data_IF_062796270674
#
_entry.id   IF_062796270674
#
_cell.length_a   1.000
_cell.length_b   1.000
_cell.length_c   1.000
_cell.angle_alpha   90.00
_cell.angle_beta   90.00
_cell.angle_gamma   90.00
#
_symmetry.space_group_name_H-M   'P 1'
#
loop_
_entity.id
_entity.type
_entity.pdbx_description
1 polymer ?
#
# COMPACT_ATOMS: atom_id res chain seq x y z
N UNK A 1 11.27 30.43 21.63
CA UNK A 1 12.22 30.03 23.05
C UNK A 1 10.42 28.84 23.46
N UNK A 2 10.94 27.57 23.49
CA UNK A 2 12.40 26.87 23.78
C UNK A 2 11.50 25.55 24.35
N UNK A 3 11.82 24.21 23.97
CA UNK A 3 12.17 23.21 25.07
C UNK A 3 11.23 23.15 25.91
N UNK A 4 10.98 22.12 26.74
CA UNK A 4 11.09 20.82 26.70
C UNK A 4 10.13 19.95 27.79
N UNK A 5 9.52 19.24 27.41
CA UNK A 5 10.57 17.26 27.25
C UNK A 5 10.26 16.96 28.74
N UNK A 6 10.15 15.58 29.49
CA UNK A 6 10.30 14.85 30.57
C UNK A 6 9.56 14.75 30.97
N UNK A 7 8.39 13.61 31.28
CA UNK A 7 8.95 12.14 31.91
C UNK A 7 8.08 12.49 33.66
N UNK A 8 7.12 11.51 33.90
CA UNK A 8 7.26 10.12 34.20
C UNK A 8 5.84 9.67 34.85
N UNK A 9 5.22 8.75 34.84
CA UNK A 9 4.04 8.24 35.41
C UNK A 9 4.23 6.38 35.09
N UNK A 10 5.95 6.13 35.50
CA UNK A 10 5.22 4.61 35.74
C UNK A 10 4.67 3.92 36.25
N UNK A 11 3.80 2.72 35.79
CA UNK A 11 2.92 1.93 36.88
C UNK A 11 4.07 0.62 36.25
N UNK A 12 5.11 0.22 37.18
CA UNK A 12 6.01 -0.94 36.62
C UNK A 12 5.14 -2.21 37.02
N UNK A 13 5.85 -3.27 36.77
CA UNK A 13 5.13 -4.54 36.25
C UNK A 13 5.50 -5.21 37.99
N UNK A 14 4.73 -6.39 38.59
CA UNK A 14 5.71 -6.73 39.00
C UNK A 14 6.61 -8.43 38.95
N UNK A 15 8.21 -7.68 39.14
CA UNK A 15 8.95 -8.76 39.38
C UNK A 15 9.02 -8.92 41.30
N UNK A 16 9.19 -10.06 41.70
CA UNK A 16 10.02 -10.20 43.10
C UNK A 16 9.28 -11.74 43.79
N UNK A 17 9.55 -12.71 44.05
CA UNK A 17 11.35 -13.21 44.25
C UNK A 17 11.03 -14.62 44.34
N UNK A 18 12.38 -15.37 44.14
CA UNK A 18 13.08 -16.16 44.39
C UNK A 18 12.27 -17.41 45.60
N UNK A 19 12.05 -18.44 45.23
CA UNK A 19 11.83 -19.38 46.08
C UNK A 19 12.46 -20.58 45.17
N UNK A 20 13.89 -20.67 45.59
CA UNK A 20 14.67 -22.01 45.10
C UNK A 20 13.85 -23.41 46.00
N UNK A 21 13.26 -24.22 45.70
CA UNK A 21 13.01 -24.99 45.63
C UNK A 21 13.54 -26.09 45.00
N UNK A 22 14.93 -26.89 45.44
CA UNK A 22 15.43 -27.94 45.07
C UNK A 22 14.19 -28.54 45.29
N UNK A 23 13.51 -29.44 43.98
CA UNK A 23 12.99 -30.71 44.62
C UNK A 23 13.57 -31.68 43.22
N UNK A 24 14.52 -31.78 43.62
CA UNK A 24 15.35 -33.32 43.24
C UNK A 24 14.29 -34.50 43.76
N UNK A 25 13.43 -34.80 43.05
CA UNK A 25 12.67 -35.84 43.00
C UNK A 25 12.11 -36.57 41.45
N UNK A 26 12.87 -37.58 41.14
CA UNK A 26 12.61 -38.67 39.84
C UNK A 26 11.85 -37.91 38.51
N UNK A 27 12.90 -38.01 37.87
CA UNK A 27 11.74 -38.20 36.33
C UNK A 27 11.31 -39.80 36.52
N UNK A 28 10.62 -40.11 36.37
CA UNK A 28 10.35 -41.47 35.68
C UNK A 28 10.41 -41.04 33.98
N UNK A 29 12.27 -41.73 33.81
CA UNK A 29 12.05 -42.22 32.10
C UNK A 29 11.51 -42.99 32.30
N UNK A 30 10.27 -42.82 31.57
CA UNK A 30 9.54 -43.57 30.17
C UNK A 30 10.24 -43.98 29.41
N UNK A 31 10.92 -44.94 28.90
CA UNK A 31 11.51 -45.32 27.65
C UNK A 31 9.95 -45.17 26.91
N UNK A 32 9.85 -44.22 25.70
CA UNK A 32 8.99 -43.68 25.08
C UNK A 32 9.75 -44.55 24.02
N UNK A 33 9.46 -46.05 24.12
CA UNK A 33 9.92 -46.75 22.51
C UNK A 33 9.71 -46.09 21.54
N UNK A 34 10.12 -45.27 21.02
CA UNK A 34 10.41 -44.84 19.76
C UNK A 34 10.65 -46.30 18.88
N UNK A 35 9.73 -46.79 18.88
CA UNK A 35 9.76 -47.66 17.95
C UNK A 35 7.95 -47.96 17.59
N UNK A 36 7.49 -47.53 16.91
CA UNK A 36 5.58 -47.37 17.34
C UNK A 36 5.23 -48.18 15.93
N UNK A 37 4.59 -49.00 16.63
CA UNK A 37 3.49 -50.06 15.40
C UNK A 37 4.31 -51.17 15.16
N UNK A 38 5.34 -50.71 14.48
CA UNK A 38 6.17 -52.20 13.11
C UNK A 38 7.22 -53.02 14.17
N UNK A 39 7.71 -52.39 15.36
CA UNK A 39 8.72 -53.19 16.14
C UNK A 39 7.41 -54.07 17.28
N UNK A 40 6.46 -53.73 17.25
CA UNK A 40 5.19 -54.18 17.85
C UNK A 40 5.16 -55.70 17.10
N UNK A 41 4.46 -54.97 16.39
CA UNK A 41 4.20 -56.38 15.09
C UNK A 41 5.31 -57.02 14.55
N UNK A 42 6.40 -56.75 14.53
CA UNK A 42 7.79 -57.75 14.59
C UNK A 42 7.61 -58.42 15.97
N UNK A 43 7.70 -58.12 16.99
CA UNK A 43 7.80 -58.61 18.00
C UNK A 43 6.92 -59.46 18.12
N UNK A 44 5.45 -59.15 18.15
CA UNK A 44 4.57 -60.25 17.94
C UNK A 44 4.50 -61.33 16.76
N UNK A 45 4.41 -61.03 15.66
CA UNK A 45 4.95 -62.03 14.78
C UNK A 45 6.30 -63.07 14.94
N UNK A 46 7.09 -62.20 15.64
CA UNK A 46 8.24 -63.25 16.01
C UNK A 46 7.73 -64.30 17.30
N UNK A 47 6.68 -64.10 17.68
CA UNK A 47 6.07 -64.86 19.10
C UNK A 47 5.23 -65.41 19.02
N UNK A 48 4.07 -65.44 17.90
CA UNK A 48 3.11 -66.01 17.39
C UNK A 48 3.75 -66.68 16.30
N UNK A 49 4.32 -68.27 16.34
CA UNK A 49 4.18 -68.90 15.27
C UNK A 49 3.12 -68.89 14.27
N UNK A 50 3.27 -68.03 12.99
CA UNK A 50 2.15 -68.33 11.63
C UNK A 50 2.62 -69.09 11.26
N UNK A 51 1.12 -70.05 10.96
CA UNK A 51 1.54 -71.59 10.71
C UNK A 51 1.88 -70.82 9.16
N UNK A 52 2.60 -72.35 8.50
CA UNK A 52 3.06 -72.13 6.76
C UNK A 52 2.40 -72.02 6.43
N UNK A 53 0.83 -72.25 6.04
CA UNK A 53 -0.12 -72.55 5.78
C UNK A 53 -1.28 -71.21 5.41
N UNK A 54 -0.58 -70.00 5.93
CA UNK A 54 -1.80 -69.00 5.74
C UNK A 54 -1.29 -68.22 4.17
N UNK A 55 -2.81 -68.54 3.59
CA UNK A 55 -2.64 -67.80 2.00
C UNK A 55 -1.82 -66.77 2.33
N UNK A 56 -0.41 -66.17 1.78
CA UNK A 56 0.23 -64.95 1.88
C UNK A 56 -0.83 -64.00 0.70
N UNK A 57 -0.49 -62.71 0.72
CA UNK A 57 -0.91 -62.12 -0.56
C UNK A 57 -1.43 -62.81 -1.66
N UNK A 58 -2.65 -62.81 -2.13
CA UNK A 58 -2.65 -63.11 -3.77
C UNK A 58 -2.03 -62.20 -4.97
N UNK A 59 -1.70 -63.06 -5.62
CA UNK A 59 -0.87 -62.44 -6.96
C UNK A 59 -1.19 -60.92 -7.38
N UNK A 60 -3.01 -61.09 -7.30
CA UNK A 60 -3.68 -59.52 -7.71
C UNK A 60 -3.58 -58.22 -6.11
N UNK A 61 -3.55 -59.11 -5.07
CA UNK A 61 -3.13 -58.12 -4.07
C UNK A 61 -1.96 -57.40 -4.31
N UNK A 62 -0.89 -58.45 -4.59
CA UNK A 62 0.41 -57.51 -4.35
C UNK A 62 0.34 -56.78 -5.69
N UNK A 63 -0.29 -57.18 -6.93
CA UNK A 63 -0.24 -56.22 -7.92
C UNK A 63 -1.61 -54.97 -7.52
N UNK A 64 -2.71 -55.02 -7.06
CA UNK A 64 -3.13 -54.27 -6.29
C UNK A 64 -2.50 -52.61 -5.52
N UNK A 65 -1.36 -53.60 -4.42
CA UNK A 65 -0.44 -52.77 -3.69
C UNK A 65 0.67 -51.86 -4.56
N UNK A 66 1.08 -52.96 -5.82
CA UNK A 66 2.05 -51.89 -6.52
C UNK A 66 1.41 -51.08 -7.47
N UNK A 67 -0.23 -50.95 -7.74
CA UNK A 67 -0.35 -49.80 -8.20
C UNK A 67 -1.16 -48.44 -7.66
N UNK A 68 -1.67 -48.89 -6.45
CA UNK A 68 -1.38 -48.12 -5.15
C UNK A 68 -0.21 -47.09 -4.59
N UNK A 69 1.11 -48.22 -4.62
CA UNK A 69 2.10 -47.38 -4.55
C UNK A 69 2.50 -46.21 -5.41
N UNK A 70 2.66 -46.99 -6.75
CA UNK A 70 2.72 -46.38 -7.87
C UNK A 70 1.71 -45.06 -7.92
N UNK A 71 0.18 -45.47 -8.14
CA UNK A 71 -0.24 -44.03 -7.76
C UNK A 71 0.20 -42.99 -6.71
N UNK A 72 0.50 -43.48 -5.43
CA UNK A 72 0.71 -42.67 -4.40
C UNK A 72 1.81 -41.46 -4.98
N UNK A 73 2.86 -42.44 -5.49
CA UNK A 73 4.43 -42.08 -5.41
C UNK A 73 4.40 -40.67 -6.94
N UNK A 74 3.53 -41.23 -7.55
CA UNK A 74 3.13 -40.13 -8.84
C UNK A 74 2.24 -38.85 -8.16
N UNK A 75 1.32 -39.11 -6.87
CA UNK A 75 0.67 -38.47 -6.78
C UNK A 75 1.75 -37.33 -5.60
N UNK A 76 2.63 -38.07 -5.08
CA UNK A 76 3.49 -37.04 -3.88
C UNK A 76 4.63 -36.30 -5.07
N UNK A 77 5.07 -37.03 -6.36
CA UNK A 77 5.83 -35.96 -7.31
C UNK A 77 5.22 -34.46 -7.40
N UNK A 78 3.61 -35.13 -8.21
CA UNK A 78 2.93 -34.03 -8.42
C UNK A 78 2.83 -32.76 -7.29
N UNK A 79 2.87 -32.98 -6.35
CA UNK A 79 2.44 -32.17 -5.28
C UNK A 79 3.42 -31.49 -4.57
N UNK A 80 5.05 -32.20 -4.71
CA UNK A 80 5.79 -31.21 -4.88
C UNK A 80 6.35 -30.56 -5.61
N UNK A 81 5.83 -31.18 -7.06
CA UNK A 81 6.29 -30.08 -8.19
C UNK A 81 5.29 -28.65 -7.99
N UNK A 82 4.24 -28.65 -7.92
CA UNK A 82 3.31 -27.98 -7.40
C UNK A 82 3.46 -27.17 -6.39
N UNK A 83 4.33 -27.59 -4.93
CA UNK A 83 4.94 -26.92 -3.87
C UNK A 83 6.41 -26.17 -4.38
N UNK A 84 7.22 -26.60 -5.40
CA UNK A 84 8.31 -26.09 -5.84
C UNK A 84 7.54 -24.70 -6.75
N UNK A 85 6.41 -24.81 -7.49
CA UNK A 85 6.04 -23.52 -8.27
C UNK A 85 5.65 -22.75 -7.43
N UNK A 86 4.53 -22.91 -6.75
CA UNK A 86 4.28 -22.17 -5.66
C UNK A 86 5.12 -21.29 -4.80
N UNK A 87 6.18 -22.09 -4.22
CA UNK A 87 7.63 -21.21 -3.85
C UNK A 87 8.13 -20.27 -4.70
N UNK A 88 8.45 -20.58 -5.74
CA UNK A 88 9.04 -20.35 -6.71
C UNK A 88 8.14 -19.30 -7.30
N UNK A 89 7.11 -18.86 -7.21
CA UNK A 89 6.00 -18.03 -7.71
C UNK A 89 5.83 -17.21 -6.54
N UNK A 90 5.79 -17.35 -5.19
CA UNK A 90 5.92 -16.13 -4.08
C UNK A 90 6.98 -15.77 -3.98
N UNK A 91 8.47 -16.07 -4.61
CA UNK A 91 9.60 -15.94 -4.22
C UNK A 91 9.98 -14.52 -5.55
N UNK A 92 9.37 -15.02 -6.71
CA UNK A 92 9.07 -13.93 -7.52
C UNK A 92 8.23 -12.50 -7.16
N UNK A 93 7.19 -13.20 -7.22
CA UNK A 93 5.87 -12.54 -6.32
C UNK A 93 7.02 -11.10 -5.49
N UNK A 94 7.18 -11.94 -4.62
CA UNK A 94 8.36 -10.85 -3.65
C UNK A 94 9.31 -9.63 -3.87
N UNK A 95 10.09 -11.01 -5.09
CA UNK A 95 11.15 -9.92 -6.00
C UNK A 95 10.89 -8.79 -6.35
N UNK A 96 9.33 -8.67 -7.43
CA UNK A 96 8.92 -7.91 -8.16
C UNK A 96 8.05 -6.51 -6.89
N UNK A 97 7.88 -7.12 -5.94
CA UNK A 97 7.24 -6.05 -5.01
C UNK A 97 8.44 -5.22 -4.40
N UNK A 98 9.25 -6.03 -4.12
CA UNK A 98 10.53 -5.26 -3.48
C UNK A 98 11.04 -3.99 -4.78
N UNK A 99 10.83 -4.59 -6.07
CA UNK A 99 11.58 -3.85 -7.17
C UNK A 99 10.38 -2.75 -7.53
N UNK A 100 9.22 -2.75 -7.16
CA UNK A 100 8.31 -1.84 -7.52
C UNK A 100 8.14 -1.17 -6.33
N UNK A 101 8.32 -1.40 -4.73
CA UNK A 101 9.07 -0.39 -3.62
C UNK A 101 9.73 0.46 -3.57
N UNK A 102 11.45 -0.34 -4.25
CA UNK A 102 12.43 0.81 -4.60
C UNK A 102 11.92 1.49 -6.04
N UNK A 103 11.32 1.25 -7.12
CA UNK A 103 11.01 2.59 -7.76
C UNK A 103 9.77 3.60 -7.05
N UNK A 104 9.17 3.09 -7.28
CA UNK A 104 8.42 3.70 -5.89
C UNK A 104 8.94 5.17 -4.89
N UNK A 105 9.56 4.51 -4.20
CA UNK A 105 10.91 5.67 -3.26
C UNK A 105 11.83 6.18 -4.37
N UNK A 106 11.80 5.56 -5.46
CA UNK A 106 12.97 6.67 -5.96
C UNK A 106 12.18 7.72 -6.82
N UNK A 107 10.82 7.81 -7.28
CA UNK A 107 9.73 8.16 -8.05
C UNK A 107 9.75 9.25 -6.95
N UNK A 108 8.97 9.25 -5.48
CA UNK A 108 9.54 10.21 -4.30
C UNK A 108 10.28 10.86 -3.96
N UNK A 109 11.88 10.35 -4.17
CA UNK A 109 12.83 11.46 -4.00
C UNK A 109 13.22 12.54 -5.42
N UNK A 110 12.19 11.79 -6.59
CA UNK A 110 12.31 12.97 -7.84
C UNK A 110 11.53 13.64 -7.45
N UNK A 111 10.72 13.20 -6.55
CA UNK A 111 8.87 14.55 -6.98
C UNK A 111 9.59 15.47 -5.96
N UNK A 112 10.34 15.08 -4.58
CA UNK A 112 10.47 15.87 -3.61
C UNK A 112 11.54 16.89 -4.30
N UNK A 113 12.28 16.64 -4.95
CA UNK A 113 13.84 17.41 -5.49
C UNK A 113 13.32 18.47 -6.40
N UNK A 114 12.29 18.02 -7.58
CA UNK A 114 11.33 18.57 -8.36
C UNK A 114 10.24 19.61 -7.37
N UNK A 115 9.59 19.30 -6.20
CA UNK A 115 8.90 19.79 -5.36
C UNK A 115 9.73 21.18 -4.87
N UNK A 116 11.23 20.82 -4.42
CA UNK A 116 12.08 21.84 -3.91
C UNK A 116 12.75 22.74 -4.75
N UNK A 117 12.75 22.32 -5.79
CA UNK A 117 13.60 23.28 -6.68
C UNK A 117 12.03 24.29 -7.52
N UNK A 118 11.01 23.80 -7.17
CA UNK A 118 9.29 24.96 -7.23
C UNK A 118 9.28 25.92 -6.58
N UNK A 119 9.49 25.29 -5.14
CA UNK A 119 9.84 26.19 -3.69
C UNK A 119 11.00 27.32 -3.92
N UNK A 120 11.89 26.74 -4.07
CA UNK A 120 12.84 27.55 -4.22
C UNK A 120 13.02 28.72 -5.39
N UNK A 121 12.06 28.15 -6.31
CA UNK A 121 12.30 28.86 -7.78
C UNK A 121 10.83 29.92 -6.95
N UNK A 122 10.19 29.75 -6.24
CA UNK A 122 8.61 30.70 -5.69
C UNK A 122 9.36 31.77 -4.84
N UNK A 123 10.30 31.07 -4.06
CA UNK A 123 11.03 32.06 -2.89
C UNK A 123 12.14 32.91 -3.56
N UNK A 124 12.70 32.65 -4.61
CA UNK A 124 13.50 33.87 -5.62
C UNK A 124 12.78 34.61 -6.82
N UNK A 125 11.04 33.99 -6.69
CA UNK A 125 10.68 34.69 -7.87
C UNK A 125 10.77 36.35 -7.52
N UNK A 126 10.68 37.49 -8.66
CA UNK A 126 11.24 38.61 -8.37
C UNK A 126 9.92 39.49 -8.65
N UNK A 127 9.20 39.73 -7.68
CA UNK A 127 7.72 40.09 -7.22
C UNK A 127 8.18 41.90 -7.70
N UNK A 128 7.50 41.99 -9.18
CA UNK A 128 7.41 43.58 -9.44
C UNK A 128 6.66 44.68 -8.43
N UNK A 129 7.32 45.50 -7.98
CA UNK A 129 7.52 46.41 -7.11
C UNK A 129 6.08 46.86 -6.85
N UNK A 130 5.43 47.46 -7.96
CA UNK A 130 4.12 47.55 -8.06
C UNK A 130 3.19 46.06 -7.73
N UNK A 131 3.08 45.17 -7.61
CA UNK A 131 2.57 44.01 -6.92
C UNK A 131 2.74 43.92 -5.35
N UNK A 132 4.44 44.65 -4.96
CA UNK A 132 4.57 44.22 -3.80
C UNK A 132 3.59 44.82 -2.49
N UNK A 133 3.06 46.02 -2.99
CA UNK A 133 2.34 46.73 -1.27
C UNK A 133 0.41 46.44 -1.44
N UNK A 134 0.00 45.32 -2.51
CA UNK A 134 -0.94 44.87 -2.10
C UNK A 134 -2.39 45.72 -2.63
N UNK A 135 -2.07 47.20 -3.34
CA UNK A 135 -3.00 48.15 -3.90
C UNK A 135 -2.39 48.35 -4.95
N UNK A 136 -1.91 47.37 -5.97
CA UNK A 136 -1.60 47.66 -7.31
C UNK A 136 -3.30 48.21 -7.67
N UNK A 137 -3.14 49.06 -8.33
CA UNK A 137 -4.65 49.32 -9.26
C UNK A 137 -4.64 48.40 -11.28
N UNK A 138 -4.79 47.25 -11.24
CA UNK A 138 -4.20 46.81 -12.67
C UNK A 138 -5.79 47.10 -13.45
N UNK A 139 -5.31 47.87 -14.02
CA UNK A 139 -6.56 48.15 -15.28
C UNK A 139 -6.08 47.39 -16.74
N UNK A 140 -7.28 46.63 -16.55
CA UNK A 140 -7.20 45.71 -17.99
C UNK A 140 -7.93 46.30 -19.12
N UNK A 141 -7.70 46.12 -19.99
CA UNK A 141 -8.05 46.99 -21.10
C UNK A 141 -8.27 45.56 -22.16
N UNK A 142 -9.97 45.59 -22.43
CA UNK A 142 -10.90 44.77 -23.30
C UNK A 142 -10.86 45.50 -24.58
N UNK A 143 -10.41 44.65 -25.99
CA UNK A 143 -10.16 45.61 -27.34
C UNK A 143 -10.86 44.41 -28.28
N UNK A 144 -11.29 45.00 -28.85
CA UNK A 144 -11.98 43.68 -30.63
C UNK A 144 -13.49 44.23 -31.05
N UNK A 145 -13.92 44.13 -32.15
CA UNK A 145 -14.49 44.22 -33.43
C UNK A 145 -15.92 44.87 -32.60
N UNK A 146 -17.19 45.39 -32.91
CA UNK A 146 -18.13 45.42 -32.65
C UNK A 146 -18.73 43.90 -32.87
N UNK A 147 -19.91 43.72 -31.59
CA UNK A 147 -20.52 42.11 -31.69
C UNK A 147 -19.73 41.11 -31.39
N UNK A 148 -18.43 40.66 -30.84
CA UNK A 148 -17.54 39.90 -30.50
C UNK A 148 -17.57 39.39 -28.84
N UNK A 149 -18.71 40.29 -28.21
CA UNK A 149 -19.23 40.16 -27.01
C UNK A 149 -18.26 40.55 -25.91
N UNK A 150 -17.38 41.49 -25.81
CA UNK A 150 -16.75 42.10 -25.40
C UNK A 150 -16.93 42.61 -24.06
N UNK A 151 -18.22 43.42 -23.90
CA UNK A 151 -19.60 43.42 -22.67
C UNK A 151 -19.61 42.54 -22.00
N UNK A 152 -20.03 41.15 -22.99
CA UNK A 152 -20.18 40.00 -22.34
C UNK A 152 -19.42 39.68 -21.27
N UNK A 153 -18.24 39.28 -21.48
CA UNK A 153 -16.77 39.32 -20.94
C UNK A 153 -16.38 40.08 -20.16
N UNK A 154 -16.68 41.58 -19.57
CA UNK A 154 -16.62 42.43 -18.60
C UNK A 154 -17.50 42.14 -17.92
N UNK A 155 -18.76 41.76 -17.94
CA UNK A 155 -19.48 41.00 -17.12
C UNK A 155 -19.52 39.81 -16.35
N UNK A 156 -19.15 38.92 -17.32
CA UNK A 156 -18.78 37.46 -16.84
C UNK A 156 -17.41 37.70 -15.87
N UNK A 157 -16.27 38.92 -15.81
CA UNK A 157 -15.75 38.77 -15.09
C UNK A 157 -15.81 39.49 -13.69
N UNK A 158 -16.92 40.47 -13.88
CA UNK A 158 -17.52 40.94 -12.92
C UNK A 158 -18.02 40.13 -11.76
N UNK A 159 -18.51 38.91 -12.27
CA UNK A 159 -19.88 37.81 -11.90
C UNK A 159 -21.36 38.88 -11.86
N UNK A 160 -21.58 39.81 -12.96
CA UNK A 160 -22.84 40.32 -13.34
C UNK A 160 -23.50 39.71 -14.35
N UNK A 161 -24.88 39.86 -13.56
CA UNK A 161 -26.05 39.06 -15.36
C UNK A 161 -26.05 40.74 -15.98
N UNK A 162 -26.27 40.09 -17.16
CA UNK A 162 -26.82 41.26 -18.41
C UNK A 162 -28.02 42.37 -18.02
N UNK A 163 -28.82 41.74 -17.07
CA UNK A 163 -29.74 42.48 -16.42
C UNK A 163 -28.85 43.49 -15.19
N UNK A 164 -28.10 42.97 -14.30
CA UNK A 164 -28.05 43.98 -13.59
C UNK A 164 -27.63 45.56 -13.66
N UNK A 165 -28.16 46.61 -13.01
CA UNK A 165 -27.79 48.30 -13.49
C UNK A 165 -26.99 48.43 -13.88
N UNK A 166 -25.53 47.41 -12.99
CA UNK A 166 -24.51 48.01 -13.41
C UNK A 166 -23.07 47.41 -14.33
N UNK A 167 -24.33 46.41 -15.13
CA UNK A 167 -23.52 45.82 -16.13
C UNK A 167 -23.24 46.72 -17.54
N UNK A 168 -22.04 46.23 -17.64
CA UNK A 168 -21.81 46.33 -19.08
C UNK A 168 -22.99 45.96 -20.54
N UNK A 169 -23.42 47.45 -20.81
CA UNK A 169 -24.71 47.24 -21.92
C UNK A 169 -24.12 46.37 -22.83
N UNK A 170 -24.51 44.99 -23.29
CA UNK A 170 -24.49 44.21 -24.48
C UNK A 170 -25.08 43.97 -25.83
N UNK A 171 -24.67 45.34 -26.62
CA UNK A 171 -25.36 45.43 -28.07
C UNK A 171 -24.50 45.62 -29.02
N UNK A 172 -25.22 44.80 -29.84
CA UNK A 172 -24.62 44.61 -31.67
C UNK A 172 -23.89 45.95 -32.07
N UNK A 173 -24.59 47.13 -31.91
CA UNK A 173 -24.14 48.79 -32.31
C UNK A 173 -22.76 48.81 -31.59
N UNK A 174 -21.91 49.71 -32.10
CA UNK A 174 -20.78 50.38 -31.90
C UNK A 174 -20.94 51.04 -30.81
N UNK A 175 -21.03 50.52 -29.30
CA UNK A 175 -21.79 51.44 -28.36
C UNK A 175 -20.47 52.29 -27.07
N UNK A 176 -18.96 52.00 -27.81
CA UNK A 176 -18.41 52.98 -27.25
C UNK A 176 -17.45 53.24 -28.02
N UNK A 177 -17.54 55.13 -27.93
CA UNK A 177 -16.48 55.85 -28.82
C UNK A 177 -15.71 55.92 -27.54
N UNK A 178 -15.81 56.23 -26.63
CA UNK A 178 -14.93 56.12 -25.27
C UNK A 178 -14.95 55.05 -24.55
N UNK A 179 -13.34 55.03 -23.80
CA UNK A 179 -13.32 53.84 -23.11
C UNK A 179 -14.06 53.93 -21.56
N UNK A 180 -14.73 52.82 -21.80
CA UNK A 180 -15.64 52.91 -20.03
C UNK A 180 -15.42 52.48 -19.46
N UNK A 181 -14.73 52.76 -18.04
CA UNK A 181 -13.59 52.24 -16.70
C UNK A 181 -14.73 51.42 -15.73
N UNK A 182 -14.91 50.27 -15.88
CA UNK A 182 -16.09 49.32 -15.22
C UNK A 182 -14.89 48.66 -13.75
N UNK A 183 -15.33 49.40 -12.94
CA UNK A 183 -14.89 48.92 -11.01
C UNK A 183 -14.98 47.65 -11.18
N UNK A 184 -14.05 46.63 -10.72
CA UNK A 184 -14.37 45.16 -9.88
C UNK A 184 -15.22 46.00 -8.30
N UNK A 185 -15.80 45.01 -8.23
CA UNK A 185 -16.22 45.30 -6.81
C UNK A 185 -15.92 44.34 -5.59
N UNK A 186 -15.08 45.37 -5.10
CA UNK A 186 -14.17 45.09 -3.63
C UNK A 186 -15.02 44.76 -3.17
N UNK A 187 -15.00 43.53 -2.32
CA UNK A 187 -15.60 42.58 -0.99
C UNK A 187 -15.01 43.21 0.15
N UNK A 188 -15.67 43.95 1.18
CA UNK A 188 -15.02 44.66 1.85
C UNK A 188 -14.75 43.73 2.87
#
# INVERSE_FOLDING_TARGET
QGVSSWTDCRTAPPRLSFLVCMAFFLIPAVPVLAGGVAGAIAWFRSKSGAPNHSPGPSAEDRAREERARKERDRAQREAEQQAQRAAEADRQAREQAMARAAEAERRLRQLEEENRRKEEDMRNYPMLEFLRRGRAEVNIAVTGNSGVGKSSFINFMRELTPKHKDAAKTGAAECTMEPTLYKYPSGD
#
